data_IF_406597624255
#
_entry.id   IF_406597624255
#
_cell.length_a   1.000
_cell.length_b   1.000
_cell.length_c   1.000
_cell.angle_alpha   90.00
_cell.angle_beta   90.00
_cell.angle_gamma   90.00
#
_symmetry.space_group_name_H-M   'P 1'
#
loop_
_entity.id
_entity.type
_entity.pdbx_description
1 polymer ?
#
# COMPACT_ATOMS: atom_id res chain seq x y z
N UNK A 1 -2.18 18.54 17.43
CA UNK A 1 -2.31 17.81 16.83
C UNK A 1 -3.72 16.99 17.21
N UNK A 2 -4.83 16.63 17.25
CA UNK A 2 -6.20 15.89 18.02
C UNK A 2 -5.71 14.68 17.75
N UNK A 3 -5.08 14.28 18.50
CA UNK A 3 -4.87 12.16 18.40
C UNK A 3 -6.09 11.77 18.80
N UNK A 4 -7.52 11.97 18.43
CA UNK A 4 -8.89 11.36 18.99
C UNK A 4 -8.29 10.26 17.57
N UNK A 5 -8.36 9.02 17.84
CA UNK A 5 -8.63 8.21 16.53
C UNK A 5 -9.73 7.88 16.14
N UNK A 6 -10.84 8.62 16.59
CA UNK A 6 -12.29 8.37 16.13
C UNK A 6 -12.03 9.86 14.66
N UNK A 7 -11.24 10.67 14.33
CA UNK A 7 -11.36 11.76 13.92
C UNK A 7 -10.41 12.16 12.89
N UNK A 8 -9.53 10.31 12.22
CA UNK A 8 -8.38 10.56 11.18
C UNK A 8 -8.94 9.63 10.28
N UNK A 9 -8.88 10.81 9.25
CA UNK A 9 -9.07 10.51 7.71
C UNK A 9 -7.93 9.80 7.11
N UNK A 10 -8.46 8.31 7.05
CA UNK A 10 -7.58 7.34 6.59
C UNK A 10 -8.26 7.11 5.24
N UNK A 11 -7.01 6.86 3.89
CA UNK A 11 -6.91 6.92 2.62
C UNK A 11 -6.45 5.47 2.75
N UNK A 12 -7.19 4.73 1.48
CA UNK A 12 -6.52 3.72 1.07
C UNK A 12 -6.24 4.00 -0.67
N UNK A 13 -4.80 3.81 -1.17
CA UNK A 13 -4.29 3.44 -2.28
C UNK A 13 -4.16 2.18 -3.05
N UNK A 14 -4.82 2.08 -4.21
CA UNK A 14 -4.70 0.47 -4.75
C UNK A 14 -3.97 1.09 -6.17
N UNK A 15 -2.50 0.63 -6.91
CA UNK A 15 -2.83 0.63 -7.61
C UNK A 15 -3.49 -0.70 -8.88
N UNK A 16 -3.51 0.10 -9.93
CA UNK A 16 -4.14 -0.83 -10.38
C UNK A 16 -3.43 -1.68 -12.01
N UNK A 17 -2.92 -2.36 -12.29
CA UNK A 17 -2.74 -2.85 -13.72
C UNK A 17 -3.00 -4.16 -13.66
N UNK A 18 -3.71 -4.50 -14.54
CA UNK A 18 -4.00 -5.71 -14.76
C UNK A 18 -4.84 -6.47 -13.85
N UNK A 19 -5.92 -5.51 -12.88
CA UNK A 19 -6.41 -6.06 -11.61
C UNK A 19 -8.13 -6.73 -11.69
N UNK A 20 -8.58 -6.24 -13.08
CA UNK A 20 -9.73 -6.59 -13.11
C UNK A 20 -10.47 -7.36 -12.54
N UNK A 21 -9.92 -8.67 -12.44
CA UNK A 21 -10.09 -9.75 -11.95
C UNK A 21 -10.92 -9.50 -10.24
N UNK A 22 -10.05 -9.09 -9.86
CA UNK A 22 -10.09 -9.13 -8.19
C UNK A 22 -10.29 -7.67 -8.05
N UNK A 23 -10.52 -6.33 -8.66
CA UNK A 23 -9.82 -5.07 -8.25
C UNK A 23 -11.85 -4.38 -7.09
N UNK A 24 -12.87 -5.16 -7.88
CA UNK A 24 -13.72 -4.70 -7.05
C UNK A 24 -14.39 -5.72 -5.64
N UNK A 25 -13.68 -7.19 -5.62
CA UNK A 25 -13.80 -7.48 -4.50
C UNK A 25 -12.93 -7.06 -3.36
N UNK A 26 -11.94 -6.95 -3.88
CA UNK A 26 -10.90 -6.29 -2.93
C UNK A 26 -11.09 -4.78 -2.46
N UNK A 27 -11.72 -4.05 -3.09
CA UNK A 27 -12.79 -2.42 -3.11
C UNK A 27 -14.12 -2.88 -1.68
N UNK A 28 -14.43 -4.43 -1.82
CA UNK A 28 -16.01 -3.95 -1.41
C UNK A 28 -15.48 -4.65 0.20
N UNK A 29 -13.96 -5.61 -0.07
CA UNK A 29 -13.81 -5.99 1.36
C UNK A 29 -13.37 -5.13 2.16
N UNK A 30 -12.00 -3.57 1.23
CA UNK A 30 -12.39 -2.55 2.55
C UNK A 30 -13.56 -1.69 2.97
N UNK A 31 -14.78 -1.63 2.23
CA UNK A 31 -15.83 -0.99 2.56
C UNK A 31 -16.19 -1.62 3.62
N UNK A 32 -16.58 -2.57 3.80
CA UNK A 32 -17.28 -3.73 5.04
C UNK A 32 -16.71 -3.82 6.43
N UNK A 33 -15.63 -2.98 6.78
CA UNK A 33 -14.75 -3.47 7.91
C UNK A 33 -13.65 -2.31 8.47
N UNK A 34 -13.58 -1.31 7.71
CA UNK A 34 -12.62 0.04 7.81
C UNK A 34 -13.36 1.12 7.92
N UNK A 35 -12.33 1.61 9.16
CA UNK A 35 -13.11 3.25 9.23
C UNK A 35 -11.83 4.12 7.87
N UNK A 36 -12.47 3.79 6.70
CA UNK A 36 -11.41 4.09 5.53
C UNK A 36 -12.72 5.05 4.43
N UNK A 37 -12.21 6.62 5.02
CA UNK A 37 -13.23 7.43 4.17
C UNK A 37 -12.52 7.65 3.05
N UNK A 38 -11.58 7.19 1.91
CA UNK A 38 -11.47 7.21 0.51
C UNK A 38 -10.47 6.42 0.25
N UNK A 39 -11.17 5.92 -1.19
CA UNK A 39 -10.28 4.56 -2.05
C UNK A 39 -9.86 5.29 -3.02
N UNK A 40 -8.42 5.64 -3.48
CA UNK A 40 -7.77 6.16 -4.78
C UNK A 40 -7.64 4.87 -5.31
N UNK A 41 -8.18 4.13 -6.72
CA UNK A 41 -8.01 3.76 -7.54
C UNK A 41 -6.81 4.50 -8.40
N UNK A 42 -5.63 3.34 -8.70
CA UNK A 42 -4.80 4.67 -9.43
C UNK A 42 -4.65 3.62 -10.46
N UNK A 43 -4.79 4.11 -11.81
CA UNK A 43 -5.08 3.12 -13.04
C UNK A 43 -3.62 3.74 -13.72
N UNK A 44 -3.15 2.50 -13.74
CA UNK A 44 -1.12 2.55 -14.06
C UNK A 44 -1.29 2.63 -16.12
N UNK A 45 -2.40 3.40 -16.91
CA UNK A 45 -2.29 3.08 -17.64
C UNK A 45 -2.29 1.91 -18.54
N UNK A 46 -3.74 1.17 -17.55
CA UNK A 46 -3.81 -0.26 -17.87
C UNK A 46 -4.07 -0.71 -18.90
N UNK A 47 -3.64 -1.69 -19.92
CA UNK A 47 -4.70 -2.05 -21.28
C UNK A 47 -5.16 -2.78 -20.92
N UNK A 48 -5.67 -3.30 -19.97
CA UNK A 48 -7.34 -4.07 -19.56
C UNK A 48 -7.93 -3.14 -19.37
N UNK A 49 -8.11 -1.38 -18.99
CA UNK A 49 -8.83 -0.50 -18.49
C UNK A 49 -9.36 -0.58 -17.18
N UNK A 50 -8.37 -1.42 -15.98
CA UNK A 50 -9.05 -1.60 -14.95
C UNK A 50 -9.20 -0.47 -14.31
N UNK A 51 -9.26 0.83 -14.40
CA UNK A 51 -9.58 1.56 -14.07
C UNK A 51 -10.90 2.50 -14.36
N UNK A 52 -11.10 2.10 -15.97
CA UNK A 52 -12.56 2.17 -16.58
C UNK A 52 -13.88 1.25 -15.83
N UNK A 53 -12.90 0.26 -16.19
CA UNK A 53 -13.65 -0.65 -15.35
C UNK A 53 -14.31 -0.48 -13.73
N UNK A 54 -13.55 -0.20 -13.01
CA UNK A 54 -14.21 0.20 -11.81
C UNK A 54 -15.14 1.78 -11.49
N UNK A 55 -14.92 2.14 -12.46
CA UNK A 55 -15.82 3.49 -12.53
C UNK A 55 -17.13 3.36 -13.24
N UNK A 56 -17.19 1.67 -13.98
CA UNK A 56 -18.42 1.20 -14.20
C UNK A 56 -18.86 0.59 -13.81
N UNK A 57 -18.06 -0.10 -12.93
CA UNK A 57 -19.24 -1.23 -11.67
C UNK A 57 -18.63 -1.02 -10.10
N UNK A 58 -18.29 0.39 -10.15
CA UNK A 58 -18.09 0.70 -8.68
C UNK A 58 -19.09 1.65 -8.40
N UNK A 59 -20.14 1.51 -7.34
CA UNK A 59 -20.74 2.92 -6.91
C UNK A 59 -20.59 3.20 -5.50
N UNK A 60 -19.45 2.80 -4.85
CA UNK A 60 -18.89 3.49 -3.79
C UNK A 60 -18.44 4.81 -3.93
N UNK A 61 -18.87 5.92 -3.38
CA UNK A 61 -18.61 7.60 -3.64
C UNK A 61 -17.80 7.44 -2.84
N UNK A 62 -16.70 6.45 -1.77
CA UNK A 62 -15.93 6.97 -1.80
C UNK A 62 -14.07 6.74 -2.60
N UNK A 63 -15.05 6.11 -3.57
CA UNK A 63 -13.44 5.54 -4.60
C UNK A 63 -13.35 6.71 -5.68
N UNK A 64 -12.14 6.94 -5.85
CA UNK A 64 -11.94 7.77 -6.74
C UNK A 64 -10.95 7.16 -8.20
N UNK A 65 -11.32 7.21 -8.95
CA UNK A 65 -10.39 6.94 -10.03
C UNK A 65 -9.41 7.75 -10.90
N UNK A 66 -7.87 7.37 -10.20
CA UNK A 66 -6.96 8.25 -10.91
C UNK A 66 -6.09 7.62 -12.44
N UNK A 67 -6.00 8.29 -13.49
CA UNK A 67 -5.11 7.25 -14.63
C UNK A 67 -3.90 8.35 -14.58
N UNK A 68 -2.79 7.17 -14.76
CA UNK A 68 -1.74 8.10 -15.08
C UNK A 68 -1.17 7.96 -16.90
N UNK A 69 -0.70 9.16 -17.25
CA UNK A 69 -0.73 9.42 -18.69
C UNK A 69 -0.38 8.36 -19.14
N UNK A 70 0.90 7.30 -18.58
CA UNK A 70 1.68 6.10 -18.89
C UNK A 70 1.80 5.36 -17.91
N UNK A 71 2.23 3.66 -18.26
CA UNK A 71 2.64 3.53 -17.44
C UNK A 71 3.89 3.76 -16.21
N UNK A 72 3.82 3.73 -15.06
CA UNK A 72 4.97 4.63 -14.20
C UNK A 72 5.34 3.25 -13.52
N UNK A 73 4.93 2.28 -13.50
CA UNK A 73 5.43 1.00 -12.35
C UNK A 73 4.65 1.21 -11.03
N UNK A 74 4.64 0.12 -10.44
CA UNK A 74 3.77 0.10 -9.24
C UNK A 74 3.86 1.20 -8.23
N UNK A 75 5.37 1.45 -8.12
CA UNK A 75 5.48 2.45 -6.92
C UNK A 75 5.16 3.62 -7.66
N UNK A 76 5.64 4.14 -8.99
CA UNK A 76 4.82 5.76 -9.91
C UNK A 76 3.38 5.67 -9.65
N UNK A 77 3.03 4.65 -9.59
CA UNK A 77 1.69 4.28 -9.50
C UNK A 77 0.82 4.50 -7.58
N UNK A 78 1.63 3.91 -6.98
CA UNK A 78 1.67 4.05 -5.69
C UNK A 78 1.82 5.81 -5.32
N UNK A 79 2.87 6.41 -5.57
CA UNK A 79 3.61 7.50 -5.69
C UNK A 79 1.99 8.77 -5.80
N UNK A 80 1.39 8.56 -7.22
CA UNK A 80 0.20 9.26 -7.46
C UNK A 80 -0.11 9.06 -6.53
N UNK A 81 -1.41 8.36 -6.34
CA UNK A 81 -2.26 7.89 -5.13
C UNK A 81 -1.90 8.75 -3.82
N UNK A 82 -0.60 8.51 -3.26
CA UNK A 82 0.08 9.01 -2.11
C UNK A 82 -0.14 10.37 -2.32
N UNK A 83 0.31 11.35 -3.15
CA UNK A 83 -0.08 12.44 -4.01
C UNK A 83 -1.41 13.07 -3.81
N UNK A 84 -2.36 11.89 -4.06
CA UNK A 84 -3.73 12.19 -4.33
C UNK A 84 -4.24 12.31 -3.12
N UNK A 85 -3.97 11.16 -1.83
CA UNK A 85 -4.03 11.29 -0.66
C UNK A 85 -4.08 12.41 0.15
N UNK A 86 -2.49 12.76 -0.08
CA UNK A 86 -2.22 13.80 0.73
C UNK A 86 -3.19 15.36 0.41
N UNK A 87 -2.93 15.59 -0.95
CA UNK A 87 -3.87 16.67 -1.86
C UNK A 87 -5.54 16.43 -0.65
N UNK A 88 -5.64 15.55 -0.40
CA UNK A 88 -7.15 15.33 -0.02
C UNK A 88 -7.51 15.39 1.33
N UNK A 89 -6.14 15.68 2.37
CA UNK A 89 -6.11 15.99 3.49
C UNK A 89 -6.10 14.78 4.40
N UNK A 90 -5.51 13.56 3.73
CA UNK A 90 -5.20 12.02 4.58
C UNK A 90 -4.52 12.67 5.92
N UNK A 91 -5.22 11.60 7.05
CA UNK A 91 -3.86 11.38 8.13
C UNK A 91 -3.41 10.76 7.82
N UNK A 92 -4.02 9.28 7.67
CA UNK A 92 -2.69 8.12 7.44
C UNK A 92 -3.27 7.56 6.17
N UNK A 93 -2.37 6.80 5.21
CA UNK A 93 -2.19 6.06 4.25
C UNK A 93 -2.03 5.04 3.68
N UNK A 94 -2.96 4.03 3.35
CA UNK A 94 -2.52 2.33 3.61
C UNK A 94 -2.28 2.01 1.84
N UNK A 95 -1.69 1.06 1.50
CA UNK A 95 -1.20 0.92 0.40
C UNK A 95 -1.57 -0.84 0.45
N UNK A 96 -2.78 -1.38 -0.84
CA UNK A 96 -3.41 -2.47 -0.95
C UNK A 96 -2.96 -2.80 -2.25
N UNK A 97 -2.94 -3.56 -2.42
CA UNK A 97 -2.90 -4.33 -4.14
C UNK A 97 -4.08 -4.50 -4.60
N UNK A 98 -4.32 -4.62 -6.02
CA UNK A 98 -5.70 -4.77 -6.31
C UNK A 98 -5.91 -6.17 -6.72
N UNK A 99 -4.89 -6.86 -6.85
CA UNK A 99 -4.34 -8.31 -7.42
C UNK A 99 -5.78 -9.20 -6.51
N UNK A 100 -5.90 -8.72 -4.73
CA UNK A 100 -6.46 -9.77 -3.87
C UNK A 100 -6.00 -10.73 -2.73
N UNK A 101 -4.41 -10.63 -3.10
CA UNK A 101 -3.62 -11.45 -2.26
C UNK A 101 -3.41 -11.24 -0.76
N UNK A 102 -3.78 -9.46 -0.49
CA UNK A 102 -3.50 -9.04 0.45
C UNK A 102 -5.24 -9.21 1.06
N UNK A 103 -5.50 -9.32 2.30
CA UNK A 103 -6.91 -8.97 3.14
C UNK A 103 -6.76 -8.12 4.12
N UNK A 104 -7.88 -6.94 3.13
CA UNK A 104 -8.51 -5.97 3.42
C UNK A 104 -8.71 -5.89 5.01
N UNK A 105 -9.10 -7.14 6.06
CA UNK A 105 -9.83 -7.15 7.31
C UNK A 105 -8.24 -7.28 8.24
N UNK A 106 -6.92 -6.83 7.64
CA UNK A 106 -5.80 -6.20 8.76
C UNK A 106 -5.72 -5.19 8.38
N UNK A 107 -6.61 -4.13 8.21
CA UNK A 107 -6.57 -2.70 8.03
C UNK A 107 -6.57 -2.30 9.64
N UNK A 108 -7.10 -2.56 10.43
CA UNK A 108 -7.18 -1.91 11.58
C UNK A 108 -5.91 -2.51 12.35
N UNK A 109 -5.46 -3.68 12.42
CA UNK A 109 -4.00 -4.00 12.99
C UNK A 109 -2.89 -3.07 12.32
N UNK A 110 -2.99 -2.90 11.21
CA UNK A 110 -1.71 -1.91 10.51
C UNK A 110 -2.48 -0.23 11.02
N UNK A 111 -3.68 0.22 10.95
CA UNK A 111 -3.49 1.61 12.10
C UNK A 111 -2.88 1.98 13.05
N UNK A 112 -3.42 0.24 14.36
CA UNK A 112 -3.38 0.90 15.56
C UNK A 112 -2.17 1.23 16.09
N UNK A 113 -0.55 0.84 15.80
CA UNK A 113 0.42 1.40 15.84
C UNK A 113 0.68 3.05 15.56
N UNK A 114 -0.44 3.13 14.47
CA UNK A 114 0.27 4.57 14.11
C UNK A 114 -1.06 5.72 14.80
N UNK A 115 -1.94 4.96 15.65
CA UNK A 115 -3.23 5.77 16.09
C UNK A 115 -2.84 6.00 16.94
N UNK A 116 -1.74 5.18 17.79
CA UNK A 116 -1.26 5.07 19.56
C UNK A 116 -0.17 5.59 19.62
N UNK A 117 0.67 6.75 18.02
CA UNK A 117 1.72 7.38 18.19
C UNK A 117 2.50 6.58 18.35
N UNK A 118 2.92 5.21 18.45
CA UNK A 118 3.97 3.84 18.17
C UNK A 118 4.81 3.99 17.08
N UNK A 119 4.01 4.47 15.94
CA UNK A 119 4.80 4.42 14.69
C UNK A 119 4.18 5.23 13.67
N UNK A 120 4.91 5.42 13.02
CA UNK A 120 5.15 6.72 11.65
C UNK A 120 4.61 5.89 10.59
N UNK A 121 5.04 4.34 10.44
CA UNK A 121 5.33 3.35 8.87
C UNK A 121 4.77 2.17 9.75
N UNK A 122 4.32 1.08 9.27
CA UNK A 122 3.75 -0.15 9.01
C UNK A 122 3.40 -0.47 7.87
N UNK A 123 4.13 -2.07 8.36
CA UNK A 123 4.30 -2.95 6.90
C UNK A 123 3.77 -4.74 7.39
N UNK A 124 3.33 -4.67 6.48
CA UNK A 124 2.85 -6.05 6.58
C UNK A 124 3.88 -7.40 6.41
N UNK A 125 4.12 -8.05 7.00
CA UNK A 125 5.29 -9.56 7.15
C UNK A 125 4.38 -10.85 6.98
N UNK A 126 4.91 -11.14 5.28
CA UNK A 126 4.35 -12.69 5.09
C UNK A 126 4.68 -13.94 5.96
N UNK A 127 5.87 -13.38 6.50
CA UNK A 127 6.79 -14.64 7.34
C UNK A 127 6.63 -15.05 8.78
N UNK A 128 5.48 -14.26 8.93
CA UNK A 128 4.45 -14.88 10.34
C UNK A 128 3.36 -15.66 9.93
N UNK A 129 2.92 -16.14 8.98
CA UNK A 129 1.67 -17.12 8.41
C UNK A 129 2.49 -18.23 8.29
N UNK A 130 2.97 -19.37 9.04
CA UNK A 130 3.78 -20.38 8.73
C UNK A 130 3.19 -21.09 7.69
N UNK A 131 1.79 -20.99 7.11
CA UNK A 131 1.25 -21.91 6.25
C UNK A 131 2.02 -21.09 4.47
N UNK A 132 1.73 -19.71 4.55
CA UNK A 132 2.38 -18.73 3.39
C UNK A 132 3.83 -19.28 3.10
N UNK A 133 4.65 -19.56 4.26
CA UNK A 133 5.99 -20.43 4.24
C UNK A 133 5.91 -21.56 4.08
N UNK A 134 5.38 -22.62 4.30
CA UNK A 134 5.50 -23.78 3.82
C UNK A 134 5.18 -23.61 2.53
N UNK A 135 4.18 -23.36 2.11
CA UNK A 135 3.96 -23.11 0.38
C UNK A 135 4.67 -22.38 -0.64
N UNK A 136 5.66 -21.61 -0.26
CA UNK A 136 7.03 -21.20 -0.84
C UNK A 136 8.35 -21.92 -1.24
N UNK A 137 8.44 -22.07 -2.63
CA UNK A 137 10.01 -22.60 -3.64
C UNK A 137 10.81 -22.40 -2.23
N UNK A 138 11.88 -23.51 -2.08
CA UNK A 138 12.89 -22.88 -1.11
C UNK A 138 14.22 -21.74 -1.29
N UNK A 139 14.22 -21.77 -3.20
CA UNK A 139 14.82 -20.70 -3.69
C UNK A 139 14.32 -19.40 -3.30
N UNK A 140 13.20 -19.56 -3.23
CA UNK A 140 12.53 -17.98 -3.02
C UNK A 140 12.57 -17.35 -1.44
N UNK A 141 12.48 -18.99 -0.66
CA UNK A 141 12.72 -18.30 1.10
C UNK A 141 13.93 -18.08 0.97
N UNK A 142 14.96 -18.44 0.06
CA UNK A 142 16.67 -18.06 0.62
C UNK A 142 16.98 -16.51 0.08
N UNK A 143 16.23 -16.30 -1.47
CA UNK A 143 16.33 -14.93 -1.92
C UNK A 143 15.98 -13.92 -1.19
N UNK A 144 14.52 -14.15 -0.79
CA UNK A 144 13.88 -13.20 -0.10
C UNK A 144 14.69 -13.22 1.82
N UNK A 145 14.86 -13.95 2.13
CA UNK A 145 16.35 -14.40 3.10
C UNK A 145 17.28 -13.20 3.18
N UNK A 146 18.04 -13.64 1.87
CA UNK A 146 19.16 -13.02 1.78
C UNK A 146 18.56 -11.21 1.51
N UNK A 147 17.85 -11.26 1.04
CA UNK A 147 17.32 -9.64 0.00
C UNK A 147 16.83 -8.65 1.55
N UNK A 148 16.16 -9.53 2.59
CA UNK A 148 15.50 -8.79 4.06
C UNK A 148 17.08 -8.52 4.36
N UNK A 149 18.01 -9.31 4.17
CA UNK A 149 19.40 -9.35 5.34
C UNK A 149 20.06 -8.02 4.97
N UNK A 150 20.19 -7.81 3.68
CA UNK A 150 21.01 -6.84 2.97
C UNK A 150 20.07 -5.22 2.88
N UNK A 151 18.69 -5.78 3.42
CA UNK A 151 17.47 -4.55 3.75
C UNK A 151 18.25 -3.89 4.65
N UNK A 152 18.40 -4.50 6.02
CA UNK A 152 18.24 -4.64 7.07
C UNK A 152 19.87 -3.95 7.60
N UNK A 153 20.95 -4.52 6.36
CA UNK A 153 22.10 -3.27 6.60
C UNK A 153 22.09 -2.18 5.93
N UNK A 154 21.26 -2.30 4.90
CA UNK A 154 21.27 -0.70 4.26
C UNK A 154 20.45 0.54 4.87
N UNK A 155 19.39 -0.37 5.79
CA UNK A 155 18.06 0.91 5.72
C UNK A 155 18.28 0.90 7.58
N UNK A 156 18.97 0.36 8.09
CA UNK A 156 18.97 -0.01 9.65
C UNK A 156 17.92 -0.79 10.88
N UNK A 157 17.16 -0.86 10.23
CA UNK A 157 15.39 -1.41 10.63
C UNK A 157 16.21 -2.84 10.62
N UNK A 158 16.41 -3.41 11.79
CA UNK A 158 16.71 -4.76 12.31
C UNK A 158 15.21 -5.36 12.28
N UNK A 159 14.04 -4.61 12.82
CA UNK A 159 12.44 -5.01 13.07
C UNK A 159 11.84 -5.61 11.99
N UNK A 160 12.41 -5.07 10.66
CA UNK A 160 11.67 -5.04 9.49
C UNK A 160 11.97 -6.71 8.77
N UNK A 161 11.55 -8.22 8.30
CA UNK A 161 11.99 -8.86 8.30
C UNK A 161 11.30 -9.28 6.49
N UNK A 162 10.18 -8.32 5.88
CA UNK A 162 9.61 -8.70 4.50
C UNK A 162 10.05 -7.25 3.77
N UNK A 163 10.84 -6.77 3.36
CA UNK A 163 11.02 -5.34 2.92
C UNK A 163 10.21 -5.23 1.93
N UNK A 164 9.90 -6.57 1.05
CA UNK A 164 8.79 -6.49 -0.26
C UNK A 164 8.50 -6.53 -0.51
N UNK A 165 7.24 -7.06 0.79
CA UNK A 165 6.12 -6.59 1.27
C UNK A 165 5.07 -5.10 0.96
N UNK A 166 3.92 -5.21 -0.13
CA UNK A 166 3.57 -4.61 -0.78
C UNK A 166 2.30 -4.08 0.04
N UNK A 167 1.99 -4.49 1.38
CA UNK A 167 0.65 -3.85 2.19
C UNK A 167 1.29 -2.75 3.08
N UNK A 168 1.32 -2.02 3.52
CA UNK A 168 2.29 -0.77 4.37
C UNK A 168 0.51 0.36 4.65
N UNK A 169 1.33 1.06 5.89
CA UNK A 169 0.22 2.23 6.29
C UNK A 169 1.32 3.49 6.71
N UNK A 170 0.88 4.32 5.85
CA UNK A 170 2.16 5.58 6.14
C UNK A 170 1.53 6.77 7.17
N UNK A 171 1.79 7.56 7.98
CA UNK A 171 1.50 8.92 8.48
C UNK A 171 1.75 9.67 7.30
N UNK A 172 0.43 10.42 6.42
CA UNK A 172 0.32 11.13 5.53
C UNK A 172 1.55 12.30 6.08
N UNK A 173 1.49 12.72 6.83
CA UNK A 173 2.84 14.14 6.94
C UNK A 173 4.18 13.63 6.74
N UNK A 174 4.21 12.09 7.04
CA UNK A 174 5.91 11.55 7.09
C UNK A 174 5.75 11.36 5.35
N UNK A 175 4.78 11.10 4.70
CA UNK A 175 4.86 10.45 3.26
C UNK A 175 4.93 11.64 2.42
N UNK A 176 4.50 12.98 3.27
CA UNK A 176 4.55 14.16 2.53
C UNK A 176 5.86 14.87 2.66
N UNK A 177 7.01 14.21 3.37
CA UNK A 177 8.41 14.46 3.50
C UNK A 177 8.92 13.80 2.57
N UNK A 178 8.49 12.41 1.89
CA UNK A 178 9.61 11.95 0.88
C UNK A 178 9.95 12.69 -0.32
N UNK A 179 10.89 12.48 -0.95
CA UNK A 179 11.23 13.05 -2.11
C UNK A 179 10.99 11.92 -3.04
N UNK A 180 9.59 12.07 -3.95
CA UNK A 180 9.06 10.95 -4.68
C UNK A 180 9.45 10.95 -5.79
N UNK A 181 10.39 12.32 -6.23
CA UNK A 181 10.68 12.40 -7.44
C UNK A 181 12.45 11.53 -7.29
N UNK A 182 12.78 10.87 -6.29
CA UNK A 182 13.76 10.22 -6.16
C UNK A 182 13.96 8.72 -6.07
N UNK A 183 12.57 8.28 -5.94
CA UNK A 183 11.65 6.98 -5.48
C UNK A 183 11.34 6.46 -6.58
N UNK A 184 12.64 4.92 -6.93
CA UNK A 184 12.32 3.71 -7.64
C UNK A 184 10.76 3.91 -7.88
N UNK A 185 10.53 4.05 -9.56
CA UNK A 185 9.47 4.05 -9.97
C UNK A 185 8.12 2.32 -9.87
N UNK A 186 9.30 1.38 -9.72
CA UNK A 186 8.91 0.05 -9.98
C UNK A 186 9.32 -1.12 -8.77
N UNK A 187 9.62 -2.24 -9.31
CA UNK A 187 9.60 -3.29 -8.13
C UNK A 187 10.59 -3.01 -7.38
N UNK A 188 11.65 -2.06 -7.21
CA UNK A 188 12.56 -1.79 -5.81
C UNK A 188 12.10 -0.29 -5.06
N UNK A 189 10.44 -0.21 -4.86
CA UNK A 189 9.81 1.19 -4.68
C UNK A 189 10.02 0.96 -3.16
N UNK A 190 9.34 -0.47 -2.39
CA UNK A 190 9.18 -0.72 -1.19
C UNK A 190 10.46 -0.31 -0.34
N UNK A 191 11.50 -1.20 -0.80
CA UNK A 191 13.12 -1.06 -0.42
C UNK A 191 13.41 0.31 -0.15
N UNK A 192 13.24 0.95 -1.54
CA UNK A 192 13.97 2.34 -1.46
C UNK A 192 13.01 3.47 -0.47
N UNK A 193 11.86 3.27 -0.65
CA UNK A 193 10.88 3.89 0.50
C UNK A 193 11.41 4.05 1.53
N UNK A 194 11.88 2.36 2.16
CA UNK A 194 11.93 2.12 3.58
C UNK A 194 13.56 2.77 3.54
N UNK A 195 14.48 2.80 2.60
CA UNK A 195 15.64 3.79 2.97
C UNK A 195 15.53 5.24 3.18
N UNK A 196 14.31 5.90 2.80
CA UNK A 196 14.01 7.01 2.75
C UNK A 196 13.03 7.69 4.29
N UNK A 197 12.63 7.01 4.86
CA UNK A 197 12.24 6.97 5.94
C UNK A 197 12.53 7.11 6.91
#
# INVERSE_FOLDING_TARGET
MDNNPANQKISVVIPAYKVTPHILQVIEKIRMGSGVSKIFVVDDCCPDNSGEFVRQNCSDSRVSVIRNAKNLGVGGAVMTGYRAAIADGADIIIKIDGDGQMNPALIPAFLEPILRGEADYTKGNRFFEIETVRQMPLVRLIGNAGLSFLTKLSSGYWNLFDPTNGYTAIHAAVAARLPFEKISNRYFFESDMLFRL
#
